data_IF_259760004830
#
_entry.id   IF_259760004830
#
_cell.length_a   1.000
_cell.length_b   1.000
_cell.length_c   1.000
_cell.angle_alpha   90.00
_cell.angle_beta   90.00
_cell.angle_gamma   90.00
#
_symmetry.space_group_name_H-M   'P 1'
#
loop_
_entity.id
_entity.type
_entity.pdbx_description
1 polymer ?
#
# COMPACT_ATOMS: atom_id res chain seq x y z
N UNK A 1 28.70 -63.62 76.98
CA UNK A 1 28.40 -64.93 76.01
C UNK A 1 26.88 -65.02 76.84
N UNK A 2 25.79 -65.87 75.68
CA UNK A 2 24.91 -65.22 75.49
C UNK A 2 23.62 -65.92 75.68
N UNK A 3 22.43 -65.12 74.86
CA UNK A 3 21.26 -66.47 74.40
C UNK A 3 20.12 -65.13 73.78
N UNK A 4 19.50 -64.86 72.62
CA UNK A 4 18.95 -64.96 71.47
C UNK A 4 17.20 -65.19 72.16
N UNK A 5 16.65 -64.15 70.94
CA UNK A 5 15.69 -64.20 69.85
C UNK A 5 14.64 -64.54 70.48
N UNK A 6 13.49 -63.81 70.47
CA UNK A 6 12.32 -63.99 69.15
C UNK A 6 10.66 -63.58 69.62
N UNK A 7 10.35 -63.46 68.74
CA UNK A 7 8.24 -63.13 68.57
C UNK A 7 8.22 -62.06 69.87
N UNK A 8 6.86 -61.39 68.99
CA UNK A 8 6.24 -61.29 68.23
C UNK A 8 5.63 -59.89 68.11
N UNK A 9 4.91 -59.73 66.49
CA UNK A 9 3.98 -58.71 66.09
C UNK A 9 3.72 -57.26 66.70
N UNK A 10 4.03 -56.32 66.04
CA UNK A 10 3.10 -55.32 65.51
C UNK A 10 2.67 -54.86 64.35
N UNK A 11 1.42 -54.81 63.49
CA UNK A 11 0.85 -54.17 62.49
C UNK A 11 0.82 -52.29 62.20
N UNK A 12 0.76 -52.59 60.42
CA UNK A 12 0.26 -51.17 60.00
C UNK A 12 1.44 -50.10 59.99
N UNK A 13 1.92 -49.76 58.86
CA UNK A 13 1.30 -48.82 57.62
C UNK A 13 1.15 -48.58 56.74
N UNK A 14 0.40 -48.45 55.50
CA UNK A 14 0.19 -48.45 54.17
C UNK A 14 0.80 -46.85 54.04
N UNK A 15 0.98 -46.57 52.73
CA UNK A 15 1.60 -45.58 51.91
C UNK A 15 1.97 -45.31 50.90
N UNK A 16 1.22 -45.78 50.27
CA UNK A 16 1.41 -45.63 48.13
C UNK A 16 2.24 -44.42 47.71
N UNK A 17 2.87 -44.83 46.75
CA UNK A 17 3.86 -43.94 45.82
C UNK A 17 2.90 -42.57 45.26
N UNK A 18 3.43 -41.28 45.66
CA UNK A 18 2.84 -40.47 44.75
C UNK A 18 3.46 -40.37 43.79
N UNK A 19 3.49 -40.93 42.56
CA UNK A 19 4.28 -39.82 41.53
C UNK A 19 3.71 -38.57 40.35
N UNK A 20 3.96 -37.49 40.95
CA UNK A 20 3.88 -36.20 40.86
C UNK A 20 4.24 -36.33 39.17
N UNK A 21 3.42 -36.48 38.00
CA UNK A 21 3.24 -36.10 36.90
C UNK A 21 3.64 -34.62 36.88
N UNK A 22 4.62 -34.24 36.24
CA UNK A 22 5.05 -32.69 35.64
C UNK A 22 4.40 -33.10 34.32
N UNK A 23 2.72 -32.31 34.50
CA UNK A 23 2.32 -31.77 33.24
C UNK A 23 3.06 -30.29 32.48
N UNK A 24 4.08 -30.71 31.75
CA UNK A 24 4.23 -29.23 30.81
C UNK A 24 3.44 -29.08 29.98
N UNK A 25 2.66 -27.90 31.31
CA UNK A 25 1.70 -27.22 29.71
C UNK A 25 2.52 -26.72 29.22
N UNK A 26 2.93 -27.14 27.73
CA UNK A 26 3.02 -26.48 26.40
C UNK A 26 2.15 -25.54 25.54
N UNK A 27 2.57 -24.36 26.32
CA UNK A 27 1.70 -23.13 25.55
C UNK A 27 2.10 -22.97 24.23
N UNK A 28 1.84 -23.81 23.62
CA UNK A 28 1.18 -23.42 21.87
C UNK A 28 0.72 -21.96 21.63
N UNK A 29 1.34 -21.26 21.54
CA UNK A 29 1.62 -19.38 21.06
C UNK A 29 1.28 -19.93 19.39
N UNK A 30 -0.20 -20.08 19.18
CA UNK A 30 -0.59 -19.96 18.38
C UNK A 30 0.02 -18.54 17.66
N UNK A 31 0.55 -18.61 16.44
CA UNK A 31 1.25 -17.70 15.62
C UNK A 31 0.10 -16.22 15.27
N UNK A 32 0.16 -15.62 16.01
CA UNK A 32 -1.09 -14.39 15.60
C UNK A 32 -0.81 -14.36 13.82
N UNK A 33 -1.91 -14.69 13.23
CA UNK A 33 -2.18 -14.55 11.55
C UNK A 33 -2.03 -12.88 11.80
N UNK A 34 -1.23 -12.54 11.41
CA UNK A 34 -1.18 -10.41 10.55
C UNK A 34 -2.36 -10.64 9.72
N UNK A 35 -2.97 -9.60 10.39
CA UNK A 35 -4.23 -9.53 9.33
C UNK A 35 -3.28 -8.58 8.11
N UNK A 36 -3.88 -9.53 6.53
CA UNK A 36 -3.65 -9.51 5.31
C UNK A 36 -3.98 -7.63 5.27
N UNK A 37 -3.20 -6.56 4.73
CA UNK A 37 -4.13 -5.76 3.96
C UNK A 37 -4.52 -6.13 2.78
N UNK A 38 -5.47 -6.40 2.34
CA UNK A 38 -6.44 -6.91 1.44
C UNK A 38 -7.23 -5.21 0.95
N UNK A 39 -7.29 -4.78 -0.01
CA UNK A 39 -7.62 -3.78 -0.37
C UNK A 39 -9.30 -4.28 -1.05
N UNK A 40 -10.15 -3.51 -0.93
CA UNK A 40 -11.94 -3.80 -1.12
C UNK A 40 -12.52 -2.79 -1.95
N UNK A 41 -12.11 -2.80 -3.55
CA UNK A 41 -12.75 -1.80 -4.64
C UNK A 41 -14.09 -1.41 -3.88
N UNK A 42 -14.36 0.21 -3.79
CA UNK A 42 -15.58 0.71 -3.80
C UNK A 42 -16.17 0.32 -5.46
N UNK A 43 -17.89 0.16 -5.05
CA UNK A 43 -18.15 0.55 -6.18
C UNK A 43 -18.70 1.14 -7.48
N UNK A 44 -17.87 1.96 -7.04
CA UNK A 44 -17.12 3.40 -8.08
C UNK A 44 -16.43 2.56 -9.36
N UNK A 45 -16.48 3.39 -10.34
CA UNK A 45 -15.63 2.88 -11.69
C UNK A 45 -15.54 4.35 -11.88
N UNK A 46 -14.43 3.93 -12.15
CA UNK A 46 -13.92 5.20 -13.51
C UNK A 46 -14.72 5.92 -14.67
N UNK A 47 -14.71 7.07 -15.12
CA UNK A 47 -15.38 7.51 -16.17
C UNK A 47 -14.27 6.61 -17.30
N UNK A 48 -15.60 6.40 -18.38
CA UNK A 48 -15.09 5.91 -19.73
C UNK A 48 -13.91 6.58 -20.00
N UNK A 49 -12.66 6.22 -20.45
CA UNK A 49 -12.29 7.25 -21.40
C UNK A 49 -11.96 6.91 -23.14
N UNK A 50 -11.98 7.76 -23.98
CA UNK A 50 -12.48 7.20 -25.33
C UNK A 50 -10.75 6.53 -25.48
N UNK A 51 -10.42 5.77 -26.16
CA UNK A 51 -8.72 4.86 -26.10
C UNK A 51 -8.30 5.94 -27.35
N UNK A 52 -7.61 6.40 -27.29
CA UNK A 52 -6.73 7.33 -28.40
C UNK A 52 -6.13 6.21 -29.61
N UNK A 53 -6.49 6.26 -30.95
CA UNK A 53 -6.38 5.73 -32.30
C UNK A 53 -5.00 5.65 -32.67
N UNK A 54 -3.89 5.84 -31.83
CA UNK A 54 -2.71 5.91 -32.37
C UNK A 54 -1.47 4.88 -31.85
N UNK A 55 -1.10 4.06 -32.43
CA UNK A 55 -0.50 2.48 -32.51
C UNK A 55 1.15 3.71 -32.94
N UNK A 56 1.83 3.39 -31.96
CA UNK A 56 3.24 4.41 -32.28
C UNK A 56 4.57 3.53 -31.23
N UNK A 57 5.45 2.90 -32.43
CA UNK A 57 5.90 1.79 -31.57
C UNK A 57 7.89 1.80 -31.35
N UNK A 58 7.83 2.80 -30.58
CA UNK A 58 8.68 3.57 -29.74
C UNK A 58 9.09 3.79 -29.06
N UNK A 59 10.56 3.05 -28.43
CA UNK A 59 10.36 3.43 -26.89
C UNK A 59 11.33 4.90 -26.56
N UNK A 60 10.61 5.72 -26.09
CA UNK A 60 11.09 7.03 -25.26
C UNK A 60 11.65 7.10 -24.05
N UNK A 61 12.61 7.59 -23.57
CA UNK A 61 13.38 7.58 -23.35
C UNK A 61 13.61 6.34 -21.92
N UNK A 62 13.30 5.42 -22.93
CA UNK A 62 14.15 3.88 -22.29
C UNK A 62 12.30 3.33 -22.11
N UNK A 63 11.30 4.21 -22.07
CA UNK A 63 10.24 3.26 -21.69
C UNK A 63 9.15 3.07 -22.99
N UNK A 64 8.51 2.08 -23.10
CA UNK A 64 7.88 1.62 -24.39
C UNK A 64 6.74 1.11 -24.11
N UNK A 65 5.41 1.78 -24.71
CA UNK A 65 4.13 0.94 -24.59
C UNK A 65 3.84 -0.08 -24.42
N UNK A 66 5.22 -1.06 -25.01
CA UNK A 66 4.73 -2.53 -25.59
C UNK A 66 5.29 -3.32 -24.05
N UNK A 67 6.00 -2.55 -23.47
CA UNK A 67 7.08 -3.52 -22.13
C UNK A 67 5.69 -4.07 -21.05
N UNK A 68 6.66 -5.35 -20.55
CA UNK A 68 6.02 -5.63 -19.62
C UNK A 68 5.29 -5.01 -18.50
N UNK A 69 4.48 -5.26 -17.40
CA UNK A 69 4.19 -4.60 -16.48
C UNK A 69 5.48 -4.37 -15.78
N UNK A 70 5.76 -3.19 -14.73
CA UNK A 70 7.34 -3.52 -14.34
C UNK A 70 8.66 -2.38 -14.78
N UNK A 71 8.16 -2.61 -15.89
CA UNK A 71 9.32 -1.62 -16.90
C UNK A 71 9.11 -0.73 -17.82
N UNK A 72 7.30 0.06 -16.59
CA UNK A 72 6.63 0.95 -17.42
C UNK A 72 6.20 1.41 -16.58
N UNK A 73 6.16 2.87 -16.86
CA UNK A 73 5.41 4.32 -15.73
C UNK A 73 3.91 3.36 -15.44
N UNK A 74 4.06 3.42 -14.29
CA UNK A 74 2.80 2.51 -13.65
C UNK A 74 1.93 3.33 -12.93
N UNK A 75 0.80 3.62 -12.82
CA UNK A 75 0.11 4.17 -11.59
C UNK A 75 -0.61 3.20 -10.22
N UNK A 76 -0.02 3.75 -9.20
CA UNK A 76 -0.29 2.69 -8.02
C UNK A 76 -2.00 3.31 -7.96
N UNK A 77 -2.63 2.24 -8.90
CA UNK A 77 -4.03 2.01 -8.58
C UNK A 77 -4.52 1.34 -8.74
N UNK A 78 -5.91 0.62 -8.17
CA UNK A 78 -6.82 -0.65 -8.28
C UNK A 78 -7.13 -0.53 -10.15
N UNK A 79 -7.49 -2.04 -10.77
CA UNK A 79 -7.86 -1.75 -11.92
C UNK A 79 -9.04 -0.81 -12.31
N UNK A 80 -9.73 -0.48 -11.15
CA UNK A 80 -10.65 -0.10 -11.23
C UNK A 80 -10.51 1.76 -11.89
N UNK A 81 -9.29 2.11 -12.20
CA UNK A 81 -8.43 3.27 -12.48
C UNK A 81 -8.98 4.64 -11.44
N UNK A 82 -9.75 4.50 -10.17
CA UNK A 82 -10.27 4.78 -9.58
C UNK A 82 -10.12 5.15 -8.21
N UNK A 83 -9.79 5.72 -7.38
CA UNK A 83 -9.53 5.78 -5.91
C UNK A 83 -10.43 6.56 -4.84
N UNK A 84 -10.52 6.22 -3.61
CA UNK A 84 -11.37 7.05 -2.72
C UNK A 84 -10.51 7.86 -2.20
N UNK A 85 -10.66 9.40 -1.83
CA UNK A 85 -9.72 9.52 -0.59
C UNK A 85 -11.03 10.04 0.47
N UNK A 86 -10.23 10.54 1.73
CA UNK A 86 -10.68 11.54 2.52
C UNK A 86 -10.11 12.68 2.57
N UNK A 87 -8.80 13.14 2.08
CA UNK A 87 -7.80 14.31 2.13
C UNK A 87 -8.32 14.97 1.07
N UNK A 88 -8.07 16.50 1.40
CA UNK A 88 -8.04 17.30 0.53
C UNK A 88 -7.18 17.81 -0.29
N UNK A 89 -5.99 17.18 -0.30
CA UNK A 89 -4.28 17.52 -0.54
C UNK A 89 -4.01 16.08 -1.13
N UNK A 90 -4.69 14.89 -1.21
CA UNK A 90 -4.13 13.78 -1.52
C UNK A 90 -2.48 13.47 -1.64
N UNK A 91 -2.17 12.77 -1.62
CA UNK A 91 -0.85 12.29 -2.39
C UNK A 91 -0.87 11.15 -2.99
N UNK A 92 -0.55 11.49 -4.80
CA UNK A 92 -0.56 10.18 -5.47
C UNK A 92 0.87 9.57 -5.44
N UNK A 93 1.01 7.80 -5.77
CA UNK A 93 2.28 7.50 -6.02
C UNK A 93 2.32 6.96 -7.44
N UNK A 94 3.53 6.52 -7.86
CA UNK A 94 3.39 6.22 -9.46
C UNK A 94 4.77 5.84 -9.29
N UNK A 95 4.99 4.06 -9.64
CA UNK A 95 6.18 3.50 -10.02
C UNK A 95 6.92 3.92 -11.54
N UNK A 96 8.44 4.50 -11.70
CA UNK A 96 8.95 5.39 -12.48
C UNK A 96 10.30 4.39 -12.68
N UNK A 97 10.03 3.30 -13.99
CA UNK A 97 11.66 2.55 -13.99
C UNK A 97 12.59 3.33 -14.45
N UNK A 98 13.68 2.90 -14.57
CA UNK A 98 14.61 3.36 -15.25
C UNK A 98 14.56 4.24 -16.66
N UNK A 99 14.85 5.10 -16.72
CA UNK A 99 14.58 6.23 -17.66
C UNK A 99 16.13 7.94 -17.84
N UNK A 100 15.88 7.93 -18.86
CA UNK A 100 16.94 9.29 -19.39
C UNK A 100 16.05 10.22 -18.96
N UNK A 101 14.38 10.00 -18.59
CA UNK A 101 13.71 11.30 -18.46
C UNK A 101 14.27 12.56 -17.15
N UNK A 102 14.51 13.59 -17.17
CA UNK A 102 15.12 14.39 -15.92
C UNK A 102 13.46 14.81 -15.00
N UNK A 103 12.31 14.84 -15.77
CA UNK A 103 11.20 15.66 -15.54
C UNK A 103 10.07 15.16 -15.83
N UNK A 104 9.04 15.41 -15.17
CA UNK A 104 7.51 15.22 -15.20
C UNK A 104 6.78 16.30 -15.55
N UNK A 105 5.65 16.31 -15.68
CA UNK A 105 4.64 17.16 -16.16
C UNK A 105 3.56 16.63 -15.61
N UNK A 106 3.35 17.17 -14.27
CA UNK A 106 1.95 16.19 -13.92
C UNK A 106 0.32 17.76 -13.78
N UNK A 107 -0.49 16.92 -13.89
CA UNK A 107 -1.89 17.85 -13.84
C UNK A 107 -2.87 16.82 -13.17
N UNK A 108 -3.63 18.19 -12.58
CA UNK A 108 -5.16 17.33 -11.81
C UNK A 108 -5.86 18.60 -12.44
N UNK A 109 -7.29 17.84 -13.05
CA UNK A 109 -8.26 18.08 -13.59
C UNK A 109 -9.46 17.65 -13.02
N UNK A 110 -10.64 18.94 -13.23
CA UNK A 110 -11.97 18.01 -12.63
C UNK A 110 -12.63 17.80 -13.42
N UNK A 111 -14.06 17.37 -13.24
CA UNK A 111 -14.77 16.42 -14.08
C UNK A 111 -15.18 17.20 -14.94
N UNK A 112 -14.79 18.48 -15.22
CA UNK A 112 -15.85 19.46 -16.58
C UNK A 112 -13.76 19.95 -17.51
N UNK A 113 -12.96 19.24 -17.15
CA UNK A 113 -11.74 19.59 -17.88
C UNK A 113 -11.38 20.68 -17.52
N UNK A 114 -11.86 21.36 -15.91
CA UNK A 114 -10.99 22.63 -16.19
C UNK A 114 -9.87 22.58 -14.85
N UNK A 115 -8.97 22.76 -15.39
CA UNK A 115 -7.46 22.49 -14.57
C UNK A 115 -7.76 23.37 -13.11
N UNK A 116 -6.92 22.56 -12.13
CA UNK A 116 -7.27 22.80 -10.91
C UNK A 116 -5.40 22.82 -9.90
N UNK A 117 -4.99 22.22 -10.81
CA UNK A 117 -3.37 22.01 -10.64
C UNK A 117 -2.65 21.64 -11.59
N UNK A 118 -1.20 22.34 -11.87
CA UNK A 118 -0.28 21.31 -12.67
C UNK A 118 0.82 21.86 -12.64
N UNK A 119 2.14 21.11 -12.43
CA UNK A 119 3.47 21.75 -12.20
C UNK A 119 4.74 20.70 -13.34
N UNK A 120 5.40 21.09 -13.02
CA UNK A 120 7.02 20.48 -13.65
C UNK A 120 7.77 19.71 -12.26
N UNK A 121 7.45 18.35 -12.31
CA UNK A 121 8.68 18.04 -10.92
C UNK A 121 9.59 17.10 -11.69
N UNK A 122 11.03 17.37 -11.07
CA UNK A 122 11.80 16.82 -11.29
C UNK A 122 11.95 15.20 -10.70
N UNK A 123 12.30 14.01 -11.57
CA UNK A 123 12.52 12.84 -11.23
C UNK A 123 13.96 12.38 -10.82
N UNK A 124 13.60 11.88 -9.64
CA UNK A 124 14.86 11.25 -8.80
C UNK A 124 16.10 10.45 -9.67
N UNK A 125 16.76 10.37 -9.66
CA UNK A 125 17.79 9.32 -10.39
C UNK A 125 17.74 7.68 -10.72
N UNK A 126 16.92 7.73 -9.52
CA UNK A 126 17.25 5.83 -8.92
C UNK A 126 15.56 5.58 -9.55
N UNK A 127 15.40 4.46 -10.46
CA UNK A 127 13.99 4.21 -10.51
C UNK A 127 13.45 3.76 -8.71
N UNK A 128 12.09 3.53 -8.92
CA UNK A 128 10.99 3.26 -7.99
C UNK A 128 9.74 4.26 -7.70
N UNK A 129 8.92 3.97 -6.62
CA UNK A 129 7.89 4.71 -6.26
C UNK A 129 7.89 6.17 -5.40
N UNK A 130 8.25 6.86 -6.58
CA UNK A 130 7.57 8.50 -6.51
C UNK A 130 6.31 8.60 -5.79
N UNK A 131 6.04 9.77 -4.86
CA UNK A 131 5.01 10.53 -4.48
C UNK A 131 4.92 11.83 -5.12
N UNK A 132 4.17 12.38 -5.77
CA UNK A 132 3.27 13.55 -6.34
C UNK A 132 2.26 14.08 -5.02
N UNK A 133 3.19 14.86 -4.20
CA UNK A 133 2.04 15.40 -3.40
C UNK A 133 1.28 17.19 -3.99
N UNK A 134 -0.23 16.92 -3.56
CA UNK A 134 -0.95 18.25 -4.22
C UNK A 134 -0.24 19.06 -3.19
N UNK A 135 -0.07 20.80 -3.64
CA UNK A 135 0.68 21.45 -2.34
C UNK A 135 -0.36 22.03 -1.76
N UNK A 136 -0.73 22.42 0.04
CA UNK A 136 -1.56 23.04 0.53
C UNK A 136 -1.74 24.58 0.02
N UNK A 137 -0.77 25.10 -0.37
CA UNK A 137 -1.10 26.45 -1.39
C UNK A 137 -2.14 26.18 -3.04
N UNK A 138 -2.02 24.85 -3.22
CA UNK A 138 -3.02 24.94 -4.60
C UNK A 138 -4.90 24.73 -4.10
N UNK A 139 -5.64 24.82 -4.72
CA UNK A 139 -7.01 24.60 -4.53
C UNK A 139 -7.18 23.23 -3.82
N UNK A 140 -8.03 23.12 -2.64
CA UNK A 140 -7.99 21.53 -2.44
C UNK A 140 -9.12 21.33 -3.03
N UNK A 141 -8.84 19.39 -3.28
CA UNK A 141 -10.13 18.97 -3.96
C UNK A 141 -11.76 18.99 -3.27
N UNK A 142 -12.59 19.24 -3.82
CA UNK A 142 -14.23 19.41 -3.00
C UNK A 142 -14.73 17.79 -2.76
N UNK A 143 -15.54 17.47 -1.44
CA UNK A 143 -15.95 16.95 -1.01
C UNK A 143 -17.18 16.21 -2.23
N UNK A 144 -17.27 15.00 -2.54
CA UNK A 144 -18.43 14.38 -3.45
C UNK A 144 -17.89 14.95 -4.65
N UNK A 145 -16.45 14.75 -5.28
CA UNK A 145 -16.07 15.49 -6.47
C UNK A 145 -15.18 14.56 -7.39
N UNK A 146 -15.10 14.40 -8.28
CA UNK A 146 -14.38 13.61 -9.24
C UNK A 146 -13.38 14.36 -9.75
N UNK A 147 -11.86 13.81 -10.12
CA UNK A 147 -10.59 14.64 -10.32
C UNK A 147 -9.96 13.51 -11.24
N UNK A 148 -9.50 14.03 -12.61
CA UNK A 148 -8.61 13.09 -12.67
C UNK A 148 -6.95 14.17 -13.06
N UNK A 149 -6.03 13.18 -12.27
CA UNK A 149 -4.97 13.32 -12.61
C UNK A 149 -3.89 12.79 -13.56
N UNK A 150 -3.24 13.24 -14.43
CA UNK A 150 -2.30 12.84 -15.12
C UNK A 150 -0.95 13.25 -14.98
N UNK A 151 -0.02 12.27 -15.38
CA UNK A 151 1.47 12.24 -15.64
C UNK A 151 1.98 12.30 -16.86
N UNK A 152 2.70 13.23 -17.68
CA UNK A 152 3.81 12.91 -18.46
C UNK A 152 5.07 12.73 -18.84
N UNK A 153 5.96 12.45 -18.86
CA UNK A 153 7.34 11.95 -19.07
C UNK A 153 7.90 12.70 -19.80
N UNK A 154 8.97 13.83 -19.63
CA UNK A 154 9.06 14.57 -20.50
C UNK A 154 11.12 14.02 -20.83
N UNK A 155 10.31 13.36 -21.81
CA UNK A 155 12.18 12.55 -22.76
C UNK A 155 12.60 13.50 -23.58
N UNK A 156 12.37 14.22 -23.68
CA UNK A 156 13.00 15.58 -25.21
C UNK A 156 13.21 16.75 -24.17
N UNK A 157 13.66 17.83 -24.96
CA UNK A 157 13.52 19.28 -24.35
C UNK A 157 12.19 20.21 -23.92
N UNK A 158 11.21 19.43 -24.89
CA UNK A 158 10.47 19.82 -23.78
C UNK A 158 9.27 18.69 -24.32
N UNK A 159 7.79 18.61 -23.65
CA UNK A 159 6.83 18.08 -23.66
C UNK A 159 6.31 17.67 -24.93
N UNK A 160 6.20 16.48 -25.42
CA UNK A 160 5.57 16.08 -26.85
C UNK A 160 4.38 15.38 -26.74
N UNK A 161 3.89 15.29 -27.75
CA UNK A 161 2.42 14.68 -27.97
C UNK A 161 2.34 13.22 -27.32
N UNK A 162 3.67 12.14 -27.85
CA UNK A 162 4.14 10.90 -27.32
C UNK A 162 4.84 10.58 -26.53
N UNK A 163 4.88 11.46 -25.39
CA UNK A 163 5.62 11.68 -24.47
C UNK A 163 4.59 10.16 -23.91
N UNK A 164 5.40 9.59 -23.01
CA UNK A 164 5.09 8.17 -22.02
C UNK A 164 4.26 9.44 -21.47
N UNK A 165 2.64 8.82 -20.69
CA UNK A 165 1.98 9.03 -20.13
C UNK A 165 0.82 8.00 -19.55
N UNK A 166 0.55 8.21 -17.46
CA UNK A 166 -0.41 7.91 -17.17
C UNK A 166 -1.31 8.55 -16.69
N UNK A 167 -2.81 8.18 -16.47
CA UNK A 167 -3.57 8.71 -15.75
C UNK A 167 -4.38 8.43 -14.54
N UNK A 168 -5.21 9.12 -13.54
CA UNK A 168 -6.19 8.00 -12.51
C UNK A 168 -7.28 9.14 -12.34
N UNK A 169 -7.84 8.21 -11.50
CA UNK A 169 -8.91 9.20 -11.05
C UNK A 169 -8.83 9.25 -9.62
N UNK A 170 -9.36 10.30 -8.72
CA UNK A 170 -9.78 10.51 -7.25
C UNK A 170 -11.49 11.25 -7.51
N UNK A 171 -11.71 10.57 -6.36
CA UNK A 171 -12.61 10.70 -5.96
C UNK A 171 -13.23 10.98 -4.59
N UNK A 172 -13.08 12.25 -3.91
CA UNK A 172 -12.90 12.59 -2.06
C UNK A 172 -14.30 12.78 -2.02
N UNK A 173 -14.15 11.96 -1.02
CA UNK A 173 -15.51 11.45 -0.30
C UNK A 173 -15.72 11.84 1.11
N UNK A 174 -16.71 12.48 1.44
CA UNK A 174 -17.13 12.55 3.06
C UNK A 174 -17.68 11.08 4.00
N UNK A 175 -16.95 10.65 5.33
CA UNK A 175 -17.30 9.73 6.03
C UNK A 175 -17.74 10.35 7.14
N UNK A 176 -19.11 9.52 7.46
CA UNK A 176 -19.56 10.06 8.60
C UNK A 176 -18.48 9.98 9.77
N UNK A 177 -18.79 9.98 10.95
CA UNK A 177 -17.58 10.16 12.35
C UNK A 177 -17.39 8.70 12.82
N UNK A 178 -17.45 7.70 12.21
CA UNK A 178 -16.81 6.50 12.39
C UNK A 178 -15.25 6.25 12.35
N UNK A 179 -14.69 7.06 11.21
CA UNK A 179 -13.12 6.94 10.89
C UNK A 179 -11.99 8.37 11.70
N UNK A 180 -13.12 8.87 12.75
CA UNK A 180 -12.68 9.87 13.54
C UNK A 180 -11.18 9.23 14.02
N UNK A 181 -10.02 8.04 13.75
CA UNK A 181 -9.28 7.86 14.00
C UNK A 181 -8.29 7.70 13.25
N UNK A 182 -8.69 8.00 12.17
CA UNK A 182 -7.54 8.05 10.94
C UNK A 182 -6.41 8.74 10.50
N UNK A 183 -5.91 9.70 11.74
CA UNK A 183 -4.65 10.30 12.30
C UNK A 183 -3.87 9.39 12.85
N UNK A 184 -3.93 8.51 13.46
CA UNK A 184 -3.03 7.87 13.72
C UNK A 184 -2.33 7.03 13.07
N UNK A 185 -0.86 6.88 12.38
CA UNK A 185 -0.24 6.21 11.74
C UNK A 185 -0.15 4.29 12.14
N UNK A 186 -0.96 3.50 12.08
CA UNK A 186 -1.14 2.35 12.14
C UNK A 186 -1.46 1.29 11.83
N UNK A 187 -0.64 -0.17 11.46
CA UNK A 187 -1.46 -1.05 10.78
C UNK A 187 -3.04 -1.28 10.74
N UNK A 188 -3.22 -1.26 11.68
CA UNK A 188 -4.83 -1.41 12.36
C UNK A 188 -5.57 -0.12 11.17
N UNK A 189 -5.17 1.20 11.27
CA UNK A 189 -6.17 2.17 10.79
C UNK A 189 -5.75 1.86 8.99
N UNK A 190 -4.81 1.36 8.74
CA UNK A 190 -4.26 1.09 6.88
C UNK A 190 -5.24 0.32 6.86
N UNK A 191 -5.51 -1.34 7.85
CA UNK A 191 -6.56 -2.19 7.51
C UNK A 191 -8.00 -1.68 7.61
N UNK A 192 -8.21 -0.68 7.96
CA UNK A 192 -9.86 0.41 8.33
C UNK A 192 -9.88 0.92 7.04
N UNK A 193 -8.69 1.51 6.63
CA UNK A 193 -8.84 2.31 5.26
C UNK A 193 -8.75 1.41 4.04
N UNK A 194 -8.34 0.25 4.18
CA UNK A 194 -8.36 -0.60 2.71
C UNK A 194 -9.51 -1.27 2.73
N UNK A 195 -10.50 -1.72 4.07
CA UNK A 195 -11.42 -2.39 3.81
C UNK A 195 -13.00 -1.25 3.59
N UNK A 196 -12.68 0.10 3.61
CA UNK A 196 -13.43 1.26 3.02
C UNK A 196 -13.45 1.45 1.97
N UNK A 197 -12.27 0.97 1.11
CA UNK A 197 -12.82 1.56 -0.18
C UNK A 197 -11.40 2.89 -0.23
N UNK A 198 -10.61 3.50 0.61
CA UNK A 198 -10.11 4.86 0.61
C UNK A 198 -8.84 4.65 0.29
N UNK A 199 -8.52 3.88 -1.38
CA UNK A 199 -7.37 4.05 -1.60
C UNK A 199 -6.34 5.14 -1.41
N UNK A 200 -6.29 5.90 -2.16
CA UNK A 200 -5.14 7.06 -1.69
C UNK A 200 -4.55 7.18 -0.12
N UNK A 201 -5.31 7.12 0.74
CA UNK A 201 -4.94 7.37 2.51
C UNK A 201 -4.77 5.99 2.89
N UNK A 202 -5.41 4.71 2.04
CA UNK A 202 -4.53 3.38 2.28
C UNK A 202 -3.30 3.38 2.34
N UNK A 203 -3.24 3.87 1.06
CA UNK A 203 -1.06 3.84 0.03
C UNK A 203 -0.39 4.62 0.96
N UNK A 204 -1.23 5.88 1.04
CA UNK A 204 -0.60 7.01 1.97
C UNK A 204 0.01 6.54 3.25
N UNK A 205 -1.06 6.23 3.89
CA UNK A 205 -0.65 5.62 5.77
C UNK A 205 0.27 4.46 5.81
N UNK A 206 0.14 3.92 5.04
CA UNK A 206 1.64 2.56 4.63
C UNK A 206 2.40 3.07 4.35
N UNK A 207 3.05 3.58 3.38
CA UNK A 207 3.84 4.04 2.86
C UNK A 207 4.57 4.82 3.98
N UNK A 208 4.11 5.60 4.68
CA UNK A 208 4.18 6.88 6.06
C UNK A 208 4.80 5.73 7.08
N UNK A 209 4.08 4.79 7.25
CA UNK A 209 4.51 3.74 8.49
C UNK A 209 5.83 3.16 7.77
N UNK A 210 5.88 2.26 6.43
CA UNK A 210 7.27 1.86 5.83
C UNK A 210 8.32 2.72 5.95
N UNK A 211 7.62 4.16 6.01
CA UNK A 211 9.41 5.28 5.89
C UNK A 211 9.53 5.43 7.66
N UNK A 212 8.84 5.72 8.42
CA UNK A 212 8.94 5.36 9.50
C UNK A 212 9.42 3.98 10.72
N UNK A 213 9.34 3.02 9.37
CA UNK A 213 9.94 1.61 10.46
C UNK A 213 10.43 0.87 8.90
N UNK A 214 11.65 1.08 8.50
CA UNK A 214 12.17 0.86 7.55
C UNK A 214 12.53 -0.56 7.63
N UNK A 215 12.79 -1.42 8.86
CA UNK A 215 12.97 -2.68 8.99
C UNK A 215 12.29 -3.54 9.28
N UNK A 216 10.79 -2.93 9.46
CA UNK A 216 9.52 -3.91 9.64
C UNK A 216 9.07 -4.43 8.71
N UNK A 217 9.38 -6.00 8.63
CA UNK A 217 8.91 -7.13 8.13
C UNK A 217 7.34 -7.16 7.19
N UNK A 218 6.61 -6.82 8.53
CA UNK A 218 5.27 -6.69 8.79
C UNK A 218 4.58 -5.60 7.56
N UNK A 219 5.44 -4.70 7.60
CA UNK A 219 5.13 -3.51 6.76
C UNK A 219 5.71 -3.51 5.08
N UNK A 220 6.69 -4.09 5.08
CA UNK A 220 7.09 -5.18 3.76
C UNK A 220 5.74 -5.67 3.47
N UNK A 221 5.74 -6.98 3.92
CA UNK A 221 5.18 -7.97 3.56
C UNK A 221 3.82 -7.13 3.51
N UNK A 222 2.70 -6.70 4.14
CA UNK A 222 1.45 -5.62 4.05
C UNK A 222 1.39 -4.79 2.70
N UNK A 223 2.52 -4.25 2.70
CA UNK A 223 2.78 -3.58 1.55
C UNK A 223 2.45 -4.35 -0.04
N UNK A 224 3.35 -5.51 -0.45
CA UNK A 224 3.34 -6.41 -1.10
C UNK A 224 1.87 -6.94 -1.33
N UNK A 225 1.43 -7.02 -0.21
CA UNK A 225 0.07 -8.29 0.08
C UNK A 225 -1.14 -6.79 -0.88
N UNK A 226 -0.82 -5.79 -0.28
CA UNK A 226 -1.65 -4.32 -1.35
C UNK A 226 -1.70 -4.30 -2.07
N UNK A 227 -0.33 -4.50 -2.81
CA UNK A 227 -0.41 -4.10 -4.10
C UNK A 227 -0.85 -5.32 -5.55
N UNK A 228 -0.51 -6.73 -4.59
CA UNK A 228 -0.92 -7.73 -5.37
C UNK A 228 -2.55 -7.95 -5.36
N UNK A 229 -2.98 -7.22 -3.93
CA UNK A 229 -4.29 -7.63 -4.43
C UNK A 229 -5.27 -6.44 -5.20
N UNK A 230 -4.33 -5.77 -5.82
CA UNK A 230 -5.10 -4.89 -6.85
C UNK A 230 -4.57 -5.28 -8.28
N UNK A 231 -3.76 -5.91 -8.28
CA UNK A 231 -2.84 -6.34 -9.83
C UNK A 231 -1.49 -5.72 -10.37
N UNK A 232 -1.17 -5.02 -9.13
CA UNK A 232 0.26 -4.35 -9.34
C UNK A 232 1.66 -5.29 -8.69
N UNK A 233 1.61 -6.86 -8.94
CA UNK A 233 2.35 -7.75 -8.39
C UNK A 233 4.03 -6.79 -8.72
N UNK A 234 4.02 -6.73 -10.66
CA UNK A 234 5.30 -6.35 -10.93
C UNK A 234 6.03 -5.48 -10.07
N UNK A 235 5.77 -4.36 -9.08
CA UNK A 235 5.93 -3.39 -9.14
C UNK A 235 5.81 -3.48 -7.11
N UNK A 236 5.73 -4.51 -6.74
CA UNK A 236 5.31 -4.85 -5.53
C UNK A 236 7.03 -4.62 -4.57
N UNK A 237 7.97 -5.23 -5.27
CA UNK A 237 8.96 -4.91 -4.72
C UNK A 237 10.15 -3.65 -4.57
N UNK A 238 9.33 -2.90 -5.37
CA UNK A 238 9.80 -1.48 -5.87
C UNK A 238 9.95 -0.48 -4.50
N UNK A 239 11.27 -0.06 -4.77
CA UNK A 239 11.51 1.22 -3.15
C UNK A 239 10.32 2.60 -3.73
N UNK A 240 10.25 2.96 -2.51
CA UNK A 240 9.64 3.96 -2.14
C UNK A 240 10.61 5.24 -2.23
N UNK A 241 10.51 6.16 -3.33
CA UNK A 241 11.53 7.27 -3.34
C UNK A 241 11.13 7.99 -2.19
N UNK A 242 12.20 8.72 -1.44
CA UNK A 242 11.28 10.01 -0.30
C UNK A 242 11.73 10.73 -1.17
#
# INVERSE_FOLDING_TARGET
MPTKNKFLLRYLQLGTALLITLSALSIWTMPSSAARVVFKPPGDRAPKTSAGGASRNDSTCGIASNKPPGENVTPLLPESDIGLTLAEHPTIFIYVPETSAKAVFFSIQDANSNNIYQDYLNLPQKAGIIRVKLPISSPGLKVDQKYKWSLAMICTPSLEPDSPFVSGWIHRVSFANTLNNTQNLTLDSVIKLAASGLWYDTIFTLAELRRAQPNNQILTTSWQDLLNSVGLNAIANEPVIN
#
